data_IF_794194738238
#
_entry.id   IF_794194738238
#
_cell.length_a   1.000
_cell.length_b   1.000
_cell.length_c   1.000
_cell.angle_alpha   90.00
_cell.angle_beta   90.00
_cell.angle_gamma   90.00
#
_symmetry.space_group_name_H-M   'P 1'
#
loop_
_entity.id
_entity.type
_entity.pdbx_description
1 polymer ?
#
# COMPACT_ATOMS: atom_id res chain seq x y z
N UNK A 1 -11.01 -2.98 47.04
CA UNK A 1 -10.30 -4.72 45.95
C UNK A 1 -10.81 -3.78 44.35
N UNK A 2 -9.56 -3.48 43.82
CA UNK A 2 -9.50 -2.86 42.08
C UNK A 2 -9.51 -4.12 41.24
N UNK A 3 -9.89 -4.49 40.35
CA UNK A 3 -9.88 -5.34 39.43
C UNK A 3 -9.12 -4.14 38.30
N UNK A 4 -7.99 -4.94 38.09
CA UNK A 4 -6.77 -3.97 37.12
C UNK A 4 -7.13 -4.69 35.90
N UNK A 5 -7.77 -4.39 34.86
CA UNK A 5 -8.34 -4.44 33.59
C UNK A 5 -6.75 -4.77 32.61
N UNK A 6 -6.40 -5.71 32.34
CA UNK A 6 -5.42 -5.84 31.33
C UNK A 6 -5.55 -5.48 29.76
N UNK A 7 -5.16 -3.87 29.68
CA UNK A 7 -5.19 -3.61 28.19
C UNK A 7 -4.03 -4.02 27.68
N UNK A 8 -4.23 -4.50 26.64
CA UNK A 8 -2.94 -4.92 25.86
C UNK A 8 -3.01 -3.58 25.05
N UNK A 9 -1.87 -2.90 24.68
CA UNK A 9 -1.00 -1.65 24.54
C UNK A 9 -1.49 -1.78 23.00
N UNK A 10 -2.44 -0.93 22.62
CA UNK A 10 -2.44 -0.43 21.44
C UNK A 10 -1.45 -0.64 20.28
N UNK A 11 0.12 -0.58 20.24
CA UNK A 11 1.08 -0.73 19.68
C UNK A 11 1.80 -1.99 19.30
N UNK A 12 0.58 -2.75 19.85
CA UNK A 12 0.64 -4.28 19.36
C UNK A 12 -0.12 -4.59 18.14
N UNK A 13 -0.94 -3.69 17.92
CA UNK A 13 -2.06 -4.11 16.99
C UNK A 13 -1.26 -3.08 15.65
N UNK A 14 -1.33 -2.19 15.67
CA UNK A 14 -0.44 -1.30 14.45
C UNK A 14 0.81 -1.51 14.10
N UNK A 15 1.61 -2.76 14.78
CA UNK A 15 2.34 -3.08 14.13
C UNK A 15 2.13 -4.60 13.27
N UNK A 16 0.78 -5.16 13.33
CA UNK A 16 0.78 -5.97 12.55
C UNK A 16 -0.09 -5.50 11.15
N UNK A 17 -0.83 -4.50 11.37
CA UNK A 17 -1.14 -3.48 10.11
C UNK A 17 0.02 -3.60 9.19
N UNK A 18 1.39 -2.92 9.67
CA UNK A 18 1.73 -2.86 8.70
C UNK A 18 2.77 -3.42 7.94
N UNK A 19 2.90 -4.63 8.09
CA UNK A 19 3.44 -5.64 7.56
C UNK A 19 3.01 -6.67 6.21
N UNK A 20 2.22 -6.54 5.72
CA UNK A 20 1.31 -7.03 4.94
C UNK A 20 1.86 -6.70 3.62
N UNK A 21 2.84 -6.09 3.57
CA UNK A 21 3.52 -5.81 1.81
C UNK A 21 4.70 -5.83 1.64
N UNK A 22 5.03 -7.27 1.54
CA UNK A 22 6.47 -7.89 0.73
C UNK A 22 6.80 -9.21 1.09
N UNK A 23 5.91 -10.15 0.13
CA UNK A 23 6.64 -11.01 -0.34
C UNK A 23 7.39 -11.44 -2.05
N UNK A 24 8.28 -11.58 -2.13
CA UNK A 24 9.26 -12.31 -3.67
C UNK A 24 8.37 -13.70 -3.29
N UNK A 25 8.27 -14.25 -4.41
CA UNK A 25 8.20 -15.65 -4.60
C UNK A 25 9.43 -16.40 -4.12
N UNK A 26 9.42 -17.19 -3.06
CA UNK A 26 10.04 -18.08 -2.69
C UNK A 26 10.12 -19.39 -3.82
N UNK A 27 10.98 -20.27 -4.13
CA UNK A 27 10.84 -21.05 -4.89
C UNK A 27 10.30 -22.17 -4.87
N UNK A 28 9.08 -22.80 -5.67
CA UNK A 28 8.06 -23.75 -5.25
C UNK A 28 9.41 -25.19 -4.79
N UNK A 29 8.61 -26.16 -3.74
CA UNK A 29 9.33 -26.91 -3.82
C UNK A 29 9.36 -28.15 -4.65
N UNK A 30 10.50 -29.50 -4.19
CA UNK A 30 10.58 -30.19 -5.65
C UNK A 30 9.05 -31.34 -5.67
N UNK A 31 9.10 -32.38 -6.63
CA UNK A 31 8.11 -32.83 -6.59
C UNK A 31 8.33 -34.09 -5.45
N UNK A 32 7.55 -34.08 -4.76
CA UNK A 32 7.64 -35.90 -3.94
C UNK A 32 6.59 -35.81 -2.69
N UNK A 33 5.46 -35.25 -2.64
CA UNK A 33 4.57 -35.11 -1.38
C UNK A 33 3.49 -36.23 -1.49
N UNK A 34 3.38 -36.68 0.04
CA UNK A 34 2.29 -37.83 -0.20
C UNK A 34 1.31 -37.00 0.67
N UNK A 35 0.07 -37.49 0.44
CA UNK A 35 -1.63 -37.31 0.56
C UNK A 35 -1.86 -36.72 2.20
N UNK A 36 -2.59 -35.57 2.19
CA UNK A 36 -2.39 -35.14 3.51
C UNK A 36 -1.17 -34.44 4.34
N UNK A 37 -0.27 -33.97 3.95
CA UNK A 37 1.24 -33.35 3.97
C UNK A 37 0.93 -31.75 4.59
N UNK A 38 1.56 -31.61 5.65
CA UNK A 38 1.17 -30.07 6.31
C UNK A 38 2.34 -29.53 6.48
N UNK A 39 3.17 -28.83 6.06
CA UNK A 39 5.11 -27.84 6.53
C UNK A 39 4.38 -26.67 7.05
N UNK A 40 5.24 -26.82 7.98
CA UNK A 40 5.38 -25.14 8.88
C UNK A 40 6.82 -24.58 8.48
N UNK A 41 7.03 -23.41 7.67
CA UNK A 41 8.04 -22.45 7.58
C UNK A 41 8.04 -21.29 8.17
N UNK A 42 9.25 -20.92 8.90
CA UNK A 42 9.26 -19.70 10.30
C UNK A 42 10.27 -18.86 9.43
N UNK A 43 9.41 -17.96 9.05
CA UNK A 43 10.57 -16.51 8.57
C UNK A 43 10.69 -15.81 9.48
N UNK A 44 12.28 -15.36 9.83
CA UNK A 44 11.87 -14.49 11.01
C UNK A 44 11.91 -12.55 9.71
N UNK A 45 11.00 -12.25 10.15
CA UNK A 45 11.40 -10.50 8.62
C UNK A 45 11.92 -9.68 9.80
N UNK A 46 11.71 -9.57 11.00
CA UNK A 46 12.61 -8.24 11.29
C UNK A 46 12.46 -8.51 13.23
N UNK A 47 13.35 -7.86 13.61
CA UNK A 47 13.70 -7.92 15.02
C UNK A 47 13.27 -6.19 15.62
N UNK A 48 12.59 -6.59 16.57
CA UNK A 48 12.37 -5.36 17.67
C UNK A 48 13.50 -4.66 18.47
N UNK A 49 13.65 -3.51 18.38
CA UNK A 49 15.03 -3.10 18.97
C UNK A 49 14.46 -2.05 20.14
N UNK A 50 15.55 -1.69 21.38
CA UNK A 50 15.16 -0.99 22.34
C UNK A 50 13.88 -0.68 23.07
N UNK A 51 13.31 -0.09 24.03
CA UNK A 51 12.35 0.04 24.54
C UNK A 51 11.16 0.20 23.78
N UNK A 52 11.08 0.92 22.61
CA UNK A 52 10.35 1.14 21.52
C UNK A 52 9.75 0.64 20.58
N UNK A 53 10.06 -0.52 20.53
CA UNK A 53 10.25 -1.71 19.80
C UNK A 53 10.65 -1.84 18.22
N UNK A 54 10.88 -0.64 18.02
CA UNK A 54 11.70 -0.62 16.56
C UNK A 54 12.01 -1.58 15.84
N UNK A 55 11.37 -1.88 14.55
CA UNK A 55 11.49 -3.16 13.75
C UNK A 55 12.78 -2.25 12.90
N UNK A 56 13.38 -3.35 12.66
CA UNK A 56 14.60 -3.74 11.75
C UNK A 56 14.96 -5.29 10.92
N UNK A 57 15.46 -5.49 9.78
CA UNK A 57 15.58 -6.63 9.17
C UNK A 57 16.30 -7.56 10.24
N UNK A 58 16.40 -8.86 10.04
CA UNK A 58 17.06 -10.12 10.77
C UNK A 58 18.35 -9.99 10.05
N UNK A 59 19.35 -9.83 10.85
CA UNK A 59 20.62 -9.17 10.09
C UNK A 59 21.52 -10.26 10.63
N UNK A 60 22.87 -10.56 10.19
CA UNK A 60 23.67 -11.40 10.74
C UNK A 60 24.34 -11.57 12.44
N UNK A 61 23.67 -10.22 12.73
CA UNK A 61 23.87 -9.43 13.96
C UNK A 61 23.42 -10.12 15.15
N UNK A 62 22.61 -10.66 14.32
CA UNK A 62 20.98 -11.07 15.34
C UNK A 62 21.04 -12.64 15.45
N UNK A 63 21.55 -13.15 16.67
CA UNK A 63 21.08 -14.34 17.09
C UNK A 63 20.00 -14.42 17.24
N UNK A 64 18.83 -15.49 16.57
CA UNK A 64 17.83 -15.43 16.10
C UNK A 64 17.64 -16.86 17.24
N UNK A 65 16.48 -17.09 18.53
CA UNK A 65 16.36 -17.94 19.72
C UNK A 65 15.34 -18.85 18.34
N UNK A 66 15.84 -20.34 18.52
CA UNK A 66 15.39 -21.38 18.12
C UNK A 66 13.75 -21.60 18.68
N UNK A 67 13.06 -21.92 17.64
CA UNK A 67 12.19 -22.61 18.72
C UNK A 67 11.71 -23.48 18.70
N UNK A 68 10.97 -23.62 20.48
CA UNK A 68 11.66 -24.76 21.45
C UNK A 68 10.03 -25.64 21.01
N UNK A 69 8.53 -24.99 20.63
CA UNK A 69 7.53 -25.79 20.55
C UNK A 69 7.32 -25.82 19.15
N UNK A 70 7.14 -26.75 18.76
CA UNK A 70 6.59 -26.94 17.30
C UNK A 70 4.51 -26.37 16.97
N UNK A 71 4.71 -25.56 16.41
CA UNK A 71 3.19 -24.81 16.40
C UNK A 71 2.34 -26.00 15.67
N UNK A 72 2.21 -27.22 15.75
CA UNK A 72 1.59 -28.46 15.24
C UNK A 72 0.14 -28.27 14.95
N UNK A 73 -0.22 -28.15 13.99
CA UNK A 73 -1.58 -28.48 12.96
C UNK A 73 -1.95 -30.00 12.88
N UNK A 74 -3.22 -30.42 12.95
CA UNK A 74 -3.50 -31.48 12.13
C UNK A 74 -4.41 -31.43 11.08
N UNK A 75 -4.29 -31.60 9.80
CA UNK A 75 -5.39 -31.64 8.99
C UNK A 75 -6.75 -31.78 9.13
N UNK A 76 -7.81 -30.84 9.54
CA UNK A 76 -9.40 -31.18 9.59
C UNK A 76 -9.96 -32.14 8.66
N UNK A 77 -10.51 -33.15 9.21
CA UNK A 77 -10.55 -34.73 7.83
C UNK A 77 -11.86 -34.39 7.14
N UNK A 78 -12.76 -32.67 7.57
CA UNK A 78 -13.85 -32.17 6.46
C UNK A 78 -13.11 -31.52 5.52
N UNK A 79 -11.82 -30.54 5.76
CA UNK A 79 -11.43 -29.98 4.96
C UNK A 79 -10.16 -30.46 3.93
N UNK A 80 -9.62 -31.46 4.55
CA UNK A 80 -9.17 -32.97 3.74
C UNK A 80 -10.23 -33.03 2.74
N UNK A 81 -11.60 -33.67 3.03
CA UNK A 81 -12.36 -34.11 2.50
C UNK A 81 -12.49 -33.41 1.15
N UNK A 82 -12.83 -32.27 1.61
CA UNK A 82 -13.08 -31.20 0.74
C UNK A 82 -12.29 -30.81 -0.89
N UNK A 83 -11.35 -31.36 -0.18
CA UNK A 83 -10.22 -30.85 -1.03
C UNK A 83 -9.19 -29.49 -0.92
N UNK A 84 -9.90 -28.79 -0.09
CA UNK A 84 -9.21 -27.68 0.25
C UNK A 84 -7.90 -27.35 0.84
N UNK A 85 -7.40 -26.92 0.22
CA UNK A 85 -5.72 -26.80 0.75
C UNK A 85 -4.81 -25.49 0.45
N UNK A 86 -3.46 -24.92 0.21
CA UNK A 86 -3.22 -23.92 0.49
C UNK A 86 -1.73 -23.07 1.56
N UNK A 87 -1.67 -22.47 1.41
CA UNK A 87 -0.53 -21.58 2.41
C UNK A 87 -1.19 -20.53 3.55
N UNK A 88 -1.24 -20.61 4.65
CA UNK A 88 -1.54 -19.68 5.73
C UNK A 88 -0.87 -18.94 5.98
N UNK A 89 -1.01 -17.50 6.07
CA UNK A 89 0.60 -17.26 6.67
C UNK A 89 -0.15 -16.43 7.84
N UNK A 90 0.76 -16.35 9.01
CA UNK A 90 0.37 -16.02 10.37
C UNK A 90 1.55 -15.19 10.88
N UNK A 91 1.45 -13.88 10.70
CA UNK A 91 2.51 -12.75 11.77
C UNK A 91 2.27 -13.16 12.83
N UNK A 92 3.69 -12.99 13.60
CA UNK A 92 3.84 -13.22 15.21
C UNK A 92 4.29 -12.56 15.81
N UNK A 93 4.19 -11.66 16.65
CA UNK A 93 5.30 -10.83 17.28
C UNK A 93 5.46 -11.46 19.14
N UNK A 94 6.91 -11.83 18.81
CA UNK A 94 7.70 -12.24 19.89
C UNK A 94 8.51 -11.50 20.67
N UNK A 95 8.44 -11.43 22.04
CA UNK A 95 8.90 -10.48 23.02
C UNK A 95 10.62 -10.94 23.35
N UNK A 96 11.37 -10.26 23.81
CA UNK A 96 12.59 -10.61 24.59
C UNK A 96 12.90 -11.60 25.03
N UNK A 97 11.74 -12.47 25.18
CA UNK A 97 11.66 -13.61 26.30
C UNK A 97 11.93 -15.14 25.38
N UNK A 98 11.37 -14.41 24.25
CA UNK A 98 11.09 -15.36 23.65
C UNK A 98 9.27 -15.57 23.18
N UNK A 99 8.74 -15.17 24.10
CA UNK A 99 6.91 -15.85 24.17
C UNK A 99 6.34 -14.89 23.10
N UNK A 100 5.59 -15.56 22.81
CA UNK A 100 4.73 -14.84 21.51
C UNK A 100 3.63 -14.12 22.36
N UNK A 101 3.29 -12.59 22.27
CA UNK A 101 3.06 -11.39 22.25
C UNK A 101 1.62 -10.79 21.41
N UNK A 102 1.23 -11.67 20.56
CA UNK A 102 0.31 -11.00 19.25
C UNK A 102 1.08 -12.08 18.37
N UNK A 103 -0.28 -12.48 17.26
CA UNK A 103 -0.75 -13.43 16.17
C UNK A 103 -1.88 -12.78 15.67
N UNK A 104 -1.88 -12.36 13.97
CA UNK A 104 -2.95 -12.40 13.25
C UNK A 104 -2.69 -12.92 11.78
N UNK A 105 -3.74 -13.55 11.05
CA UNK A 105 -4.01 -13.63 9.57
C UNK A 105 -3.56 -12.83 8.81
N UNK A 106 -2.13 -12.51 8.17
CA UNK A 106 -1.58 -11.87 7.19
C UNK A 106 -2.16 -12.68 5.66
N UNK A 107 -2.44 -14.04 5.63
CA UNK A 107 -2.83 -14.22 4.44
C UNK A 107 -3.56 -15.64 4.78
N UNK A 108 -5.09 -15.66 4.48
CA UNK A 108 -5.83 -17.18 4.75
C UNK A 108 -5.94 -17.72 3.59
N UNK A 109 -6.47 -18.99 3.95
CA UNK A 109 -6.93 -19.90 2.54
C UNK A 109 -8.03 -19.95 3.45
N UNK A 110 -9.08 -20.74 4.38
CA UNK A 110 -10.01 -21.13 4.46
C UNK A 110 -10.22 -20.78 6.28
N UNK A 111 -11.44 -20.59 6.71
CA UNK A 111 -11.20 -19.87 7.94
C UNK A 111 -11.35 -20.79 9.26
N UNK A 112 -11.77 -22.02 8.84
CA UNK A 112 -11.15 -23.49 9.63
C UNK A 112 -9.93 -23.55 9.77
N UNK A 113 -9.19 -23.48 8.53
CA UNK A 113 -7.91 -23.59 8.51
C UNK A 113 -7.08 -22.02 8.88
N UNK A 114 -7.69 -21.15 9.00
CA UNK A 114 -6.99 -19.88 8.98
C UNK A 114 -6.90 -19.66 11.09
N UNK A 115 -7.95 -20.27 11.49
CA UNK A 115 -8.41 -20.22 12.94
C UNK A 115 -7.54 -21.23 13.46
N UNK A 116 -7.02 -22.32 12.96
CA UNK A 116 -6.21 -23.13 13.58
C UNK A 116 -4.76 -23.18 13.43
N UNK A 117 -4.59 -22.52 12.52
CA UNK A 117 -2.96 -21.90 12.19
C UNK A 117 -2.86 -20.24 13.02
N UNK A 118 -3.81 -19.64 13.45
CA UNK A 118 -3.94 -18.75 14.22
C UNK A 118 -3.41 -19.20 16.07
N UNK A 119 -4.64 -20.20 15.91
CA UNK A 119 -4.36 -20.56 17.23
C UNK A 119 -3.11 -21.43 17.89
N UNK A 120 -2.56 -22.38 16.57
CA UNK A 120 -1.31 -23.19 16.85
C UNK A 120 0.04 -22.20 16.43
N UNK A 121 -0.47 -20.78 15.89
CA UNK A 121 0.82 -19.73 16.01
C UNK A 121 1.07 -19.11 17.41
N UNK A 122 0.08 -19.28 18.09
CA UNK A 122 -0.49 -18.41 19.50
C UNK A 122 0.52 -19.58 20.64
N UNK A 123 0.40 -20.72 20.38
CA UNK A 123 1.29 -21.73 21.03
C UNK A 123 2.83 -22.01 20.78
N UNK A 124 3.68 -21.28 19.69
CA UNK A 124 4.51 -21.13 19.01
C UNK A 124 5.58 -20.61 20.25
N UNK A 125 6.67 -21.26 20.96
CA UNK A 125 7.21 -20.53 21.79
C UNK A 125 9.16 -20.61 21.25
N UNK A 126 9.46 -19.41 21.34
CA UNK A 126 11.16 -19.30 21.09
C UNK A 126 12.09 -18.92 22.01
N UNK A 127 13.44 -19.62 21.76
CA UNK A 127 14.62 -18.76 23.00
C UNK A 127 14.44 -17.54 22.85
N UNK A 128 15.41 -17.06 23.58
CA UNK A 128 15.52 -15.83 23.59
C UNK A 128 16.43 -15.35 22.59
N UNK A 129 16.40 -13.68 21.67
CA UNK A 129 16.68 -13.49 20.62
C UNK A 129 17.65 -12.38 21.67
N UNK A 130 18.96 -12.63 20.47
CA UNK A 130 19.90 -11.59 21.36
C UNK A 130 20.89 -10.89 19.90
N UNK A 131 21.32 -10.02 19.74
CA UNK A 131 22.18 -9.30 19.29
C UNK A 131 23.62 -9.82 19.86
N UNK A 132 24.25 -9.63 18.76
CA UNK A 132 25.93 -10.00 19.03
C UNK A 132 26.71 -9.55 20.64
N UNK A 133 26.51 -8.30 20.28
CA UNK A 133 26.52 -7.20 22.05
C UNK A 133 26.10 -7.77 23.13
N UNK A 134 24.84 -9.10 23.55
CA UNK A 134 24.43 -9.33 24.32
C UNK A 134 22.86 -8.58 24.26
N UNK A 135 22.35 -8.12 23.93
CA UNK A 135 21.13 -6.87 24.21
C UNK A 135 20.05 -7.98 23.42
N UNK A 136 18.47 -8.43 24.40
CA UNK A 136 17.76 -9.20 23.94
C UNK A 136 17.30 -8.31 22.71
N UNK A 137 16.70 -8.87 21.89
CA UNK A 137 15.68 -8.57 20.95
C UNK A 137 14.43 -9.43 20.85
N UNK A 138 12.72 -8.42 20.51
CA UNK A 138 12.11 -9.28 19.97
C UNK A 138 11.59 -9.39 19.12
N UNK A 139 11.16 -10.63 18.36
CA UNK A 139 10.77 -10.50 17.03
C UNK A 139 9.96 -10.45 16.06
N UNK A 140 9.60 -10.20 14.50
CA UNK A 140 8.13 -10.30 13.82
C UNK A 140 8.75 -11.95 13.49
N UNK A 141 7.33 -13.06 13.36
CA UNK A 141 8.40 -14.25 13.26
C UNK A 141 6.88 -14.45 12.04
N UNK A 142 7.00 -14.77 10.46
CA UNK A 142 5.87 -15.32 9.52
C UNK A 142 6.14 -16.73 9.46
N UNK A 143 4.92 -16.67 10.48
CA UNK A 143 4.55 -18.75 10.45
C UNK A 143 3.80 -18.81 8.98
N UNK A 144 4.16 -19.80 8.07
CA UNK A 144 3.42 -20.12 6.94
C UNK A 144 3.28 -21.78 6.76
N UNK A 145 1.58 -21.78 7.00
CA UNK A 145 0.61 -23.37 7.35
C UNK A 145 0.56 -23.91 5.87
N UNK A 146 1.76 -24.80 4.96
CA UNK A 146 0.87 -25.45 3.83
C UNK A 146 0.07 -26.52 3.96
N UNK A 147 -0.80 -27.18 3.54
CA UNK A 147 -1.69 -28.02 3.49
C UNK A 147 -2.19 -28.62 2.45
N UNK A 148 -1.91 -30.05 1.87
CA UNK A 148 -1.92 -30.19 0.91
C UNK A 148 -2.43 -31.22 1.01
N UNK A 149 -3.71 -31.51 0.18
CA UNK A 149 -4.75 -32.72 -0.01
C UNK A 149 -4.25 -34.00 -1.12
N UNK A 150 -3.75 -34.18 -1.30
CA UNK A 150 -2.85 -35.02 -2.01
C UNK A 150 -3.32 -35.09 -3.65
N UNK A 151 -3.78 -33.96 -4.18
CA UNK A 151 -4.26 -33.21 -5.56
C UNK A 151 -3.40 -31.75 -5.76
N UNK A 152 -4.14 -31.05 -6.78
CA UNK A 152 -3.55 -29.37 -7.07
C UNK A 152 -4.74 -29.08 -5.78
N UNK A 153 -4.13 -28.17 -4.82
CA UNK A 153 -4.95 -27.67 -3.73
C UNK A 153 -6.02 -27.08 -3.75
N UNK A 154 -6.88 -27.34 -3.93
CA UNK A 154 -7.82 -26.06 -4.54
C UNK A 154 -7.98 -24.97 -3.02
N UNK A 155 -7.67 -23.93 -2.94
CA UNK A 155 -7.99 -22.78 -2.44
C UNK A 155 -9.47 -22.76 -2.78
N UNK A 156 -10.06 -22.41 -1.22
CA UNK A 156 -11.79 -22.50 -0.89
C UNK A 156 -12.20 -21.42 -2.09
N UNK A 157 -13.16 -21.88 -2.84
CA UNK A 157 -13.30 -21.26 -4.04
C UNK A 157 -14.04 -19.80 -3.02
N UNK A 158 -12.95 -18.51 -3.19
CA UNK A 158 -13.16 -16.98 -2.77
C UNK A 158 -14.65 -16.69 -2.59
N UNK A 159 -15.30 -17.06 -1.36
CA UNK A 159 -16.58 -17.11 -0.83
C UNK A 159 -17.54 -17.64 -2.16
N UNK A 160 -17.42 -18.98 -2.56
CA UNK A 160 -18.29 -19.49 -3.71
C UNK A 160 -19.94 -19.63 -3.22
N UNK A 161 -20.06 -18.58 -2.52
CA UNK A 161 -21.37 -17.98 -3.21
C UNK A 161 -20.97 -16.56 -3.33
N UNK A 162 -20.64 -15.79 -4.04
CA UNK A 162 -20.98 -14.62 -4.34
C UNK A 162 -21.82 -13.91 -3.88
N UNK A 163 -21.06 -13.26 -2.35
CA UNK A 163 -21.93 -12.48 -1.53
C UNK A 163 -22.56 -12.12 -2.62
N UNK A 164 -24.44 -11.67 -2.62
CA UNK A 164 -24.91 -11.20 -3.73
C UNK A 164 -24.01 -9.90 -4.28
N UNK A 165 -24.07 -8.80 -3.53
CA UNK A 165 -22.98 -7.84 -4.12
C UNK A 165 -22.32 -7.67 -4.86
N UNK A 166 -21.14 -8.86 -5.25
CA UNK A 166 -20.32 -8.60 -6.00
C UNK A 166 -20.85 -8.92 -7.85
N UNK A 167 -21.75 -9.59 -7.77
CA UNK A 167 -22.36 -9.81 -9.28
C UNK A 167 -23.39 -8.10 -9.86
N UNK A 168 -23.83 -7.28 -8.43
CA UNK A 168 -24.37 -6.27 -8.39
C UNK A 168 -23.53 -5.28 -8.62
N UNK A 169 -22.38 -5.06 -7.75
CA UNK A 169 -21.10 -4.29 -7.85
C UNK A 169 -20.63 -4.44 -9.85
N UNK A 170 -20.43 -5.88 -9.84
CA UNK A 170 -20.11 -5.58 -11.09
C UNK A 170 -20.36 -5.13 -12.22
N UNK A 171 -22.13 -5.04 -12.05
CA UNK A 171 -23.48 -4.13 -12.91
C UNK A 171 -22.88 -2.89 -12.91
N UNK A 172 -22.59 -2.40 -11.62
CA UNK A 172 -22.44 -1.38 -11.94
C UNK A 172 -21.28 -0.61 -11.95
N UNK A 173 -20.15 -1.36 -11.29
CA UNK A 173 -18.80 -0.80 -11.97
C UNK A 173 -18.06 -1.38 -13.33
N UNK A 174 -18.54 -1.99 -14.11
CA UNK A 174 -18.02 -2.32 -14.72
C UNK A 174 -18.04 -1.83 -16.45
N UNK A 175 -16.83 -1.54 -17.16
CA UNK A 175 -16.94 -1.16 -18.05
C UNK A 175 -17.17 -1.91 -19.66
N UNK A 176 -18.31 -0.56 -20.30
CA UNK A 176 -18.55 -1.73 -21.71
C UNK A 176 -16.84 -1.96 -22.46
N UNK A 177 -16.87 -2.51 -23.39
CA UNK A 177 -16.06 -2.60 -23.89
C UNK A 177 -14.92 -1.38 -24.52
N UNK A 178 -15.75 -0.65 -25.38
CA UNK A 178 -15.09 0.52 -25.68
C UNK A 178 -14.99 1.94 -24.54
N UNK A 179 -15.66 1.98 -23.72
CA UNK A 179 -15.59 2.96 -22.57
C UNK A 179 -13.76 2.39 -21.40
N UNK A 180 -13.38 4.42 -21.60
CA UNK A 180 -12.35 4.06 -21.09
C UNK A 180 -12.31 4.16 -19.21
N UNK A 181 -13.90 5.27 -18.82
CA UNK A 181 -13.70 5.92 -17.77
C UNK A 181 -15.44 5.72 -17.98
N UNK A 182 -16.12 5.56 -16.55
CA UNK A 182 -17.35 5.87 -16.18
C UNK A 182 -17.10 6.17 -14.81
N UNK A 183 -17.93 7.62 -14.14
CA UNK A 183 -18.42 7.81 -13.34
C UNK A 183 -19.77 7.13 -12.60
N UNK A 184 -19.85 6.31 -11.27
CA UNK A 184 -20.71 5.95 -10.71
C UNK A 184 -21.03 6.82 -9.81
N UNK A 185 -22.43 8.13 -10.02
CA UNK A 185 -23.13 8.36 -9.00
C UNK A 185 -23.90 8.27 -7.86
N UNK A 186 -23.84 8.67 -7.09
CA UNK A 186 -24.66 8.83 -5.75
C UNK A 186 -26.45 8.63 -5.84
N UNK A 187 -27.01 7.90 -5.28
CA UNK A 187 -26.98 6.76 -4.51
C UNK A 187 -26.28 5.68 -4.89
N UNK A 188 -25.06 5.90 -4.11
CA UNK A 188 -24.88 4.18 -4.92
C UNK A 188 -24.81 2.86 -4.43
N UNK A 189 -24.73 2.03 -5.14
CA UNK A 189 -25.34 0.60 -4.86
C UNK A 189 -25.10 0.12 -3.33
N UNK A 190 -25.98 -0.71 -2.53
CA UNK A 190 -25.23 -1.20 -1.52
C UNK A 190 -23.93 -1.75 -1.55
N UNK A 191 -23.83 -2.70 -2.88
CA UNK A 191 -22.32 -3.39 -2.56
C UNK A 191 -21.25 -2.91 -2.66
N UNK A 192 -21.32 -1.32 -3.21
CA UNK A 192 -20.27 -0.77 -2.95
C UNK A 192 -19.83 -1.01 -1.40
N UNK A 193 -20.46 -0.92 -0.59
CA UNK A 193 -20.20 -0.79 0.83
C UNK A 193 -19.12 -2.50 1.56
N UNK A 194 -19.63 -3.37 0.83
CA UNK A 194 -19.04 -4.49 0.87
C UNK A 194 -18.09 -4.85 0.27
N UNK A 195 -17.62 -4.24 -1.11
CA UNK A 195 -16.49 -4.26 -2.26
C UNK A 195 -15.19 -3.39 -1.04
N UNK A 196 -15.61 -1.97 -0.32
CA UNK A 196 -14.72 -1.87 0.30
C UNK A 196 -14.16 -2.08 1.85
N UNK A 197 -15.03 -2.59 2.56
CA UNK A 197 -15.04 -3.69 3.81
C UNK A 197 -13.88 -4.86 3.36
N UNK A 198 -14.28 -5.81 2.06
CA UNK A 198 -13.07 -6.84 1.47
C UNK A 198 -12.05 -6.11 0.53
N UNK A 199 -12.01 -5.38 0.22
CA UNK A 199 -10.75 -4.65 -0.25
C UNK A 199 -10.15 -3.60 0.35
N UNK A 200 -10.06 -3.12 1.78
CA UNK A 200 -9.73 -2.67 2.56
C UNK A 200 -10.08 -2.82 4.25
N UNK A 201 -10.16 -4.18 4.66
CA UNK A 201 -10.72 -4.33 5.94
C UNK A 201 -10.27 -3.06 6.73
N UNK A 202 -8.65 -2.77 7.13
CA UNK A 202 -8.54 -1.84 8.34
C UNK A 202 -8.82 -0.73 8.30
N UNK A 203 -9.15 0.07 7.16
CA UNK A 203 -9.38 1.62 6.51
C UNK A 203 -11.13 1.35 7.30
N UNK A 204 -11.28 0.16 6.57
CA UNK A 204 -13.00 0.15 6.94
C UNK A 204 -12.98 -0.11 8.44
N UNK A 205 -12.88 -0.83 9.22
CA UNK A 205 -12.60 -0.75 11.11
C UNK A 205 -12.54 0.71 11.53
N UNK A 206 -11.54 1.40 10.72
CA UNK A 206 -11.00 2.89 11.55
C UNK A 206 -12.39 3.92 10.56
N UNK A 207 -12.70 3.50 9.63
CA UNK A 207 -14.11 4.48 8.63
C UNK A 207 -14.80 3.54 8.40
N UNK A 208 -15.92 3.22 8.83
CA UNK A 208 -16.72 2.09 9.00
C UNK A 208 -18.21 2.96 7.58
N UNK A 209 -18.40 3.99 7.84
CA UNK A 209 -19.23 5.42 6.78
C UNK A 209 -18.48 5.11 5.37
N UNK A 210 -17.45 4.55 5.68
CA UNK A 210 -17.08 4.29 3.85
C UNK A 210 -16.27 5.94 3.41
N UNK A 211 -15.57 5.83 1.96
CA UNK A 211 -15.23 6.82 1.24
C UNK A 211 -16.21 7.89 1.09
N UNK A 212 -15.37 9.01 0.60
CA UNK A 212 -16.74 10.10 -0.02
C UNK A 212 -16.74 9.86 -1.38
N UNK A 213 -15.39 9.10 -2.17
CA UNK A 213 -15.24 8.74 -3.49
C UNK A 213 -14.29 7.75 -3.49
N UNK A 214 -14.55 6.36 -4.09
CA UNK A 214 -13.45 5.48 -4.50
C UNK A 214 -12.99 5.42 -5.92
N UNK A 215 -11.61 5.45 -6.12
CA UNK A 215 -11.46 4.96 -7.45
C UNK A 215 -11.20 3.93 -7.66
N UNK A 216 -11.72 2.50 -9.16
CA UNK A 216 -11.92 1.32 -9.01
C UNK A 216 -11.45 1.13 -10.35
N UNK A 217 -10.10 0.35 -9.99
CA UNK A 217 -9.39 0.16 -11.87
C UNK A 217 -10.17 -1.10 -11.97
N UNK A 218 -10.73 -0.93 -13.53
CA UNK A 218 -11.51 -1.96 -14.02
C UNK A 218 -10.20 -2.72 -15.33
N UNK A 219 -9.62 -3.95 -15.20
CA UNK A 219 -8.99 -4.98 -16.10
C UNK A 219 -10.27 -5.28 -17.09
N UNK A 220 -10.14 -4.60 -18.17
CA UNK A 220 -11.07 -5.58 -19.33
C UNK A 220 -10.64 -6.59 -20.01
N UNK A 221 -9.55 -7.18 -19.72
CA UNK A 221 -9.53 -8.57 -20.07
C UNK A 221 -10.17 -9.82 -19.33
N UNK A 222 -9.70 -9.64 -17.91
CA UNK A 222 -10.32 -10.32 -17.05
C UNK A 222 -11.84 -10.18 -16.37
N UNK A 223 -12.69 -9.07 -16.59
CA UNK A 223 -13.17 -8.56 -15.75
C UNK A 223 -12.89 -7.91 -14.38
N UNK A 224 -11.80 -7.72 -13.55
CA UNK A 224 -11.65 -7.53 -12.55
C UNK A 224 -11.71 -6.13 -11.99
N UNK A 225 -11.90 -5.67 -11.07
CA UNK A 225 -12.45 -5.01 -10.40
C UNK A 225 -11.48 -4.78 -9.40
N UNK A 226 -10.38 -3.69 -9.11
CA UNK A 226 -9.62 -3.42 -8.24
C UNK A 226 -9.65 -1.90 -7.51
N UNK A 227 -9.82 -2.00 -6.31
CA UNK A 227 -9.89 -0.70 -4.97
C UNK A 227 -8.00 0.09 -5.50
N UNK A 228 -8.05 0.93 -6.02
CA UNK A 228 -7.17 1.85 -6.33
C UNK A 228 -7.05 3.11 -5.44
N UNK A 229 -7.91 4.23 -5.29
CA UNK A 229 -7.91 5.15 -4.38
C UNK A 229 -9.19 4.90 -3.73
N UNK A 230 -8.62 5.43 -2.51
CA UNK A 230 -10.00 6.23 -1.46
C UNK A 230 -9.69 7.70 -0.77
N UNK A 231 -10.94 8.23 -0.80
CA UNK A 231 -10.98 9.51 -0.15
C UNK A 231 -12.45 9.62 0.76
N UNK A 232 -11.50 10.80 1.59
CA UNK A 232 -12.42 11.15 2.35
C UNK A 232 -12.30 12.71 2.92
N UNK A 233 -13.62 12.95 2.76
CA UNK A 233 -13.81 14.65 2.98
C UNK A 233 -14.13 15.29 2.08
N UNK A 234 -14.98 14.77 1.01
CA UNK A 234 -14.95 15.54 -0.48
C UNK A 234 -14.72 14.86 -1.53
N UNK A 235 -15.50 15.38 -2.79
CA UNK A 235 -15.23 14.47 -3.94
C UNK A 235 -15.19 16.10 -5.00
N UNK A 236 -14.38 16.57 -5.06
CA UNK A 236 -14.06 18.03 -6.30
C UNK A 236 -13.54 17.52 -7.42
N UNK A 237 -13.45 18.33 -8.67
CA UNK A 237 -12.89 18.33 -9.36
C UNK A 237 -11.31 18.08 -9.72
N UNK A 238 -10.65 18.39 -8.76
CA UNK A 238 -9.17 18.55 -8.55
C UNK A 238 -8.97 17.34 -8.13
N UNK A 239 -9.77 16.61 -7.56
CA UNK A 239 -9.60 15.24 -6.99
C UNK A 239 -9.62 14.32 -7.74
N UNK A 240 -10.33 14.56 -8.24
CA UNK A 240 -11.18 13.67 -9.31
C UNK A 240 -9.73 13.45 -10.57
N UNK A 241 -8.97 14.58 -10.87
CA UNK A 241 -8.10 14.95 -12.01
C UNK A 241 -7.20 14.13 -11.59
N UNK A 242 -6.31 14.18 -10.30
CA UNK A 242 -5.57 13.23 -9.15
C UNK A 242 -5.87 12.36 -9.37
N UNK A 243 -7.00 11.55 -9.11
CA UNK A 243 -6.92 10.15 -9.49
C UNK A 243 -7.14 9.65 -10.33
N UNK A 244 -7.22 10.21 -11.63
CA UNK A 244 -6.96 9.85 -12.79
C UNK A 244 -5.48 10.30 -13.32
N UNK A 245 -4.41 10.27 -12.42
CA UNK A 245 -2.65 10.65 -12.43
C UNK A 245 -2.40 11.41 -13.15
N UNK A 246 -3.51 13.29 -13.40
CA UNK A 246 -3.00 14.28 -13.36
C UNK A 246 -2.44 15.09 -12.27
N UNK A 247 -1.36 14.94 -12.39
CA UNK A 247 -0.03 15.96 -11.46
C UNK A 247 -0.89 17.16 -11.05
N UNK A 248 -1.14 17.60 -9.47
CA UNK A 248 -1.14 18.85 -9.68
C UNK A 248 -0.96 20.28 -10.60
N UNK A 249 0.73 20.15 -10.80
CA UNK A 249 1.67 21.15 -11.34
C UNK A 249 1.36 21.25 -12.84
N UNK A 250 0.31 19.64 -13.17
CA UNK A 250 0.50 19.36 -15.01
C UNK A 250 -1.18 19.73 -14.73
N UNK A 251 -1.54 21.01 -14.33
CA UNK A 251 -3.39 21.65 -14.35
C UNK A 251 -3.31 22.33 -14.41
N UNK A 252 -3.93 23.27 -15.61
CA UNK A 252 -4.08 25.00 -15.87
C UNK A 252 -5.38 25.10 -15.77
N UNK A 253 -6.34 25.66 -14.47
CA UNK A 253 -7.51 25.85 -14.61
C UNK A 253 -7.95 26.89 -13.34
N UNK A 254 -9.01 27.24 -13.80
CA UNK A 254 -9.63 28.45 -13.27
C UNK A 254 -9.96 27.96 -11.35
N UNK A 255 -9.46 28.40 -10.11
CA UNK A 255 -9.47 27.85 -8.85
C UNK A 255 -11.37 27.43 -8.58
N UNK A 256 -12.07 28.09 -9.09
CA UNK A 256 -13.76 28.05 -8.68
C UNK A 256 -14.10 26.67 -9.66
N UNK A 257 -13.50 26.24 -10.56
CA UNK A 257 -13.86 25.32 -11.65
C UNK A 257 -13.19 23.98 -10.73
N UNK A 258 -12.28 24.17 -10.14
CA UNK A 258 -11.29 22.81 -9.53
C UNK A 258 -11.78 22.45 -8.44
N UNK A 259 -12.43 23.63 -7.47
CA UNK A 259 -13.04 22.99 -6.06
C UNK A 259 -14.56 22.49 -6.80
N UNK A 260 -15.15 22.51 -8.07
CA UNK A 260 -16.49 22.54 -8.36
C UNK A 260 -16.96 20.90 -7.70
N UNK A 261 -17.70 20.61 -6.86
CA UNK A 261 -18.81 19.31 -6.42
C UNK A 261 -18.67 18.30 -7.20
N UNK A 262 -17.89 17.37 -7.49
CA UNK A 262 -18.04 15.91 -8.40
C UNK A 262 -18.27 14.77 -7.49
N UNK A 263 -19.42 14.62 -7.09
CA UNK A 263 -19.49 13.22 -6.14
C UNK A 263 -19.92 12.16 -7.11
N UNK A 264 -18.73 11.52 -7.16
CA UNK A 264 -18.84 10.31 -7.72
C UNK A 264 -17.99 9.05 -6.85
N UNK A 265 -17.90 7.91 -7.43
CA UNK A 265 -16.59 7.15 -7.82
C UNK A 265 -16.52 6.93 -8.64
N UNK A 266 -14.84 7.06 -9.36
CA UNK A 266 -14.54 6.76 -10.40
C UNK A 266 -14.09 5.32 -10.71
N UNK A 267 -14.21 4.80 -12.39
CA UNK A 267 -14.27 3.47 -12.71
C UNK A 267 -13.32 4.19 -13.78
N UNK A 268 -11.79 3.59 -13.87
CA UNK A 268 -10.84 3.56 -15.14
C UNK A 268 -10.29 2.06 -15.49
N UNK A 269 -10.48 2.08 -16.82
CA UNK A 269 -9.93 1.37 -17.57
C UNK A 269 -8.38 0.94 -17.39
N UNK A 270 -7.80 -0.23 -16.60
CA UNK A 270 -6.64 -0.33 -16.56
C UNK A 270 -5.88 0.11 -17.80
N UNK A 271 -4.73 0.56 -17.56
CA UNK A 271 -3.98 1.46 -18.33
C UNK A 271 -4.44 2.46 -19.67
N UNK A 272 -5.57 2.87 -19.52
CA UNK A 272 -5.95 4.11 -19.80
C UNK A 272 -5.47 5.44 -19.19
N UNK A 273 -5.05 6.16 -19.61
CA UNK A 273 -4.25 7.50 -19.29
C UNK A 273 -5.25 8.14 -19.45
N UNK A 274 -4.68 9.73 -18.74
CA UNK A 274 -5.36 10.63 -18.36
C UNK A 274 -6.02 11.15 -19.70
N UNK A 275 -5.46 11.20 -20.85
CA UNK A 275 -5.90 12.37 -22.37
C UNK A 275 -7.01 11.04 -22.78
N UNK A 276 -6.91 10.10 -22.63
CA UNK A 276 -7.90 9.15 -22.90
C UNK A 276 -9.46 8.82 -22.91
N UNK A 277 -9.16 9.28 -20.96
CA UNK A 277 -10.07 9.89 -20.07
C UNK A 277 -10.70 11.07 -20.42
N UNK A 278 -9.89 11.80 -20.90
CA UNK A 278 -10.57 13.19 -20.46
C UNK A 278 -11.67 13.60 -21.13
N UNK A 279 -12.09 13.14 -23.14
CA UNK A 279 -13.07 13.54 -23.85
C UNK A 279 -14.43 12.57 -22.91
N UNK A 280 -14.15 11.62 -22.34
CA UNK A 280 -15.52 11.29 -21.43
C UNK A 280 -16.09 11.75 -19.85
N UNK A 281 -15.13 12.39 -19.27
CA UNK A 281 -15.10 13.16 -17.89
C UNK A 281 -15.30 14.49 -18.85
N UNK A 282 -15.35 15.34 -19.79
CA UNK A 282 -15.43 16.59 -20.14
C UNK A 282 -17.36 16.20 -21.15
N UNK A 283 -17.68 15.42 -21.19
CA UNK A 283 -18.87 14.75 -21.68
C UNK A 283 -19.69 14.93 -20.33
N UNK A 284 -19.46 13.86 -19.21
CA UNK A 284 -20.02 13.84 -18.36
C UNK A 284 -20.06 15.12 -17.25
N UNK A 285 -18.82 16.17 -16.60
CA UNK A 285 -19.18 17.00 -16.27
C UNK A 285 -20.07 18.26 -16.90
N UNK A 286 -20.09 18.04 -18.27
CA UNK A 286 -21.00 19.25 -19.40
C UNK A 286 -22.41 18.61 -19.12
N UNK A 287 -22.73 17.64 -19.27
CA UNK A 287 -23.71 16.98 -19.54
C UNK A 287 -25.03 16.54 -17.93
N UNK A 288 -24.00 15.83 -17.39
CA UNK A 288 -24.70 15.55 -15.83
C UNK A 288 -24.86 16.65 -15.57
N UNK A 289 -23.27 16.74 -14.77
CA UNK A 289 -22.84 18.00 -13.85
C UNK A 289 -23.34 19.48 -14.07
N UNK A 290 -23.18 19.38 -15.49
CA UNK A 290 -23.39 21.03 -16.06
C UNK A 290 -22.57 22.11 -15.83
N UNK A 291 -21.51 21.37 -15.71
CA UNK A 291 -20.22 22.28 -15.76
C UNK A 291 -19.42 22.71 -16.55
N UNK A 292 -19.66 24.16 -17.39
CA UNK A 292 -19.20 24.03 -18.28
C UNK A 292 -17.61 24.57 -18.62
N UNK A 293 -17.31 22.89 -18.86
CA UNK A 293 -15.98 23.10 -18.90
C UNK A 293 -15.43 22.43 -20.16
N UNK A 294 -14.31 22.77 -20.56
CA UNK A 294 -13.48 22.02 -22.13
C UNK A 294 -11.89 21.55 -21.57
N UNK A 295 -12.22 20.53 -21.64
CA UNK A 295 -10.01 19.97 -21.25
C UNK A 295 -9.82 19.73 -22.85
N UNK A 296 -8.17 19.59 -22.50
CA UNK A 296 -7.66 20.39 -23.38
C UNK A 296 -6.44 19.79 -23.05
N UNK A 297 -5.18 19.15 -23.37
CA UNK A 297 -4.04 18.85 -23.36
C UNK A 297 -3.14 19.11 -24.28
N UNK A 298 -2.08 20.07 -23.63
CA UNK A 298 -0.88 21.03 -24.78
C UNK A 298 0.42 20.88 -24.01
N UNK A 299 1.00 20.53 -25.08
CA UNK A 299 2.87 20.56 -24.56
C UNK A 299 3.37 22.09 -24.70
N UNK A 300 3.62 22.52 -23.73
CA UNK A 300 4.45 23.66 -23.22
C UNK A 300 5.76 23.97 -22.22
N UNK A 301 6.17 25.15 -22.68
CA UNK A 301 7.45 24.64 -22.21
C UNK A 301 7.28 25.35 -20.43
N UNK A 302 8.16 24.17 -19.72
CA UNK A 302 8.17 24.65 -18.37
C UNK A 302 9.06 24.80 -17.42
N UNK A 303 9.54 25.44 -16.22
CA UNK A 303 10.68 25.00 -15.69
C UNK A 303 10.14 23.62 -14.72
N UNK A 304 11.51 22.69 -15.31
CA UNK A 304 11.15 21.09 -14.55
C UNK A 304 12.49 21.17 -13.36
N UNK A 305 12.38 20.31 -12.83
CA UNK A 305 13.69 19.91 -12.11
C UNK A 305 13.90 18.33 -12.32
N UNK A 306 15.35 18.41 -13.53
CA UNK A 306 16.12 17.18 -13.63
C UNK A 306 17.11 16.60 -12.77
N UNK A 307 16.63 15.19 -12.66
CA UNK A 307 17.69 14.81 -11.54
C UNK A 307 18.70 13.64 -12.80
N UNK A 308 19.92 14.09 -12.12
CA UNK A 308 21.00 13.04 -12.39
C UNK A 308 22.20 12.19 -11.78
N UNK A 309 22.76 11.05 -12.53
CA UNK A 309 24.06 10.69 -11.62
C UNK A 309 23.32 9.51 -11.08
N UNK A 310 24.25 8.28 -10.43
CA UNK A 310 24.02 7.43 -9.36
C UNK A 310 23.63 7.65 -8.05
N UNK A 311 22.21 6.73 -8.20
CA UNK A 311 21.86 6.82 -7.17
C UNK A 311 22.66 5.19 -5.70
N UNK A 312 22.69 6.62 -4.36
CA UNK A 312 23.79 5.91 -3.54
C UNK A 312 23.15 6.82 -2.02
N UNK A 313 22.24 5.74 -1.52
CA UNK A 313 21.89 6.11 0.32
C UNK A 313 22.67 6.19 0.97
N UNK A 314 22.70 7.52 1.81
CA UNK A 314 23.08 8.10 2.82
C UNK A 314 22.73 8.54 3.79
N UNK A 315 21.96 7.76 4.64
CA UNK A 315 21.06 8.38 5.24
C UNK A 315 21.83 9.46 6.50
N UNK A 316 20.73 10.47 6.84
CA UNK A 316 21.25 11.70 7.83
C UNK A 316 21.43 10.81 9.21
N UNK A 317 23.03 11.21 9.63
CA UNK A 317 23.45 10.87 10.95
C UNK A 317 22.43 10.61 12.34
N UNK A 318 21.19 11.69 12.68
CA UNK A 318 20.91 12.01 13.17
C UNK A 318 19.42 11.31 13.33
N UNK A 319 18.77 10.71 12.73
CA UNK A 319 17.73 10.10 12.70
C UNK A 319 17.69 8.92 12.95
N UNK A 320 17.10 8.37 13.61
CA UNK A 320 17.13 6.66 13.99
C UNK A 320 17.33 5.62 12.85
N UNK A 321 18.29 5.16 12.69
CA UNK A 321 19.15 4.80 11.07
C UNK A 321 18.17 3.76 10.80
N UNK A 322 17.53 4.30 9.81
CA UNK A 322 16.14 3.42 9.23
C UNK A 322 16.15 3.05 7.96
N UNK A 323 17.37 3.60 7.18
CA UNK A 323 17.34 3.75 5.94
C UNK A 323 16.75 3.94 4.64
N UNK A 324 15.75 5.52 5.32
CA UNK A 324 15.00 5.81 4.59
C UNK A 324 15.46 7.11 4.00
N UNK A 325 15.20 7.93 2.91
CA UNK A 325 15.73 9.06 2.82
C UNK A 325 14.13 9.85 3.45
N UNK A 326 14.84 11.01 3.89
CA UNK A 326 14.11 11.69 4.74
C UNK A 326 13.65 12.63 3.69
N UNK A 327 12.67 13.21 3.23
CA UNK A 327 12.29 14.64 2.39
C UNK A 327 11.66 15.78 3.38
N UNK A 328 12.40 16.58 3.65
CA UNK A 328 12.09 17.58 4.97
C UNK A 328 12.61 18.96 4.28
N UNK A 329 12.41 20.30 4.46
CA UNK A 329 12.90 21.64 3.96
C UNK A 329 14.29 22.27 4.91
N UNK A 330 13.79 22.62 5.88
CA UNK A 330 15.06 23.31 6.53
C UNK A 330 15.71 23.07 7.81
N UNK A 331 14.73 21.93 8.49
CA UNK A 331 15.08 21.60 9.83
C UNK A 331 14.24 20.24 9.68
N UNK A 332 14.80 18.97 10.11
CA UNK A 332 14.42 17.75 10.03
C UNK A 332 13.45 17.38 11.49
N UNK A 333 12.25 17.87 11.19
CA UNK A 333 11.24 17.72 12.28
C UNK A 333 11.38 16.31 13.20
N UNK A 334 11.84 16.69 14.29
CA UNK A 334 11.97 15.23 15.48
C UNK A 334 10.62 14.01 15.78
N UNK A 335 9.68 15.07 15.51
CA UNK A 335 8.33 14.53 15.93
C UNK A 335 7.49 13.62 14.93
N UNK A 336 6.44 13.05 15.29
CA UNK A 336 5.19 12.27 14.36
C UNK A 336 4.98 12.84 13.31
N UNK A 337 5.48 13.87 12.67
CA UNK A 337 4.91 15.37 11.71
C UNK A 337 4.55 14.57 10.00
N UNK A 338 4.91 13.56 9.92
CA UNK A 338 4.70 12.60 8.73
C UNK A 338 3.73 12.78 7.80
N UNK A 339 3.79 13.48 6.84
CA UNK A 339 2.48 13.93 5.60
C UNK A 339 2.64 12.62 5.38
N UNK A 340 3.62 11.55 4.98
CA UNK A 340 3.50 10.43 4.08
C UNK A 340 4.56 9.52 4.37
N UNK A 341 4.83 8.25 3.86
CA UNK A 341 5.80 7.23 3.44
C UNK A 341 5.69 5.83 3.03
N UNK A 342 6.58 5.27 2.41
CA UNK A 342 6.27 4.31 1.65
C UNK A 342 7.65 3.82 1.14
N UNK A 343 7.80 2.27 0.32
CA UNK A 343 8.71 1.94 -0.07
C UNK A 343 8.67 1.77 -1.81
N UNK A 344 9.26 2.67 -2.67
CA UNK A 344 9.37 2.39 -3.99
C UNK A 344 10.06 2.34 -4.68
N UNK A 345 10.53 2.44 -6.43
CA UNK A 345 11.68 2.32 -7.07
C UNK A 345 12.42 3.90 -7.16
N UNK A 346 13.71 3.91 -7.12
CA UNK A 346 14.40 5.10 -7.44
C UNK A 346 13.23 6.26 -8.48
N UNK A 347 12.28 5.65 -9.46
CA UNK A 347 11.90 6.48 -10.58
C UNK A 347 10.86 6.69 -10.02
N UNK A 348 9.98 6.15 -8.96
CA UNK A 348 8.91 6.35 -7.92
C UNK A 348 9.23 7.41 -6.67
N UNK A 349 10.22 7.60 -6.56
CA UNK A 349 10.79 8.78 -5.58
C UNK A 349 10.64 10.13 -6.10
N UNK A 350 11.36 9.74 -7.39
CA UNK A 350 11.44 11.00 -8.05
C UNK A 350 9.72 11.45 -8.72
N UNK A 351 8.68 10.80 -8.71
CA UNK A 351 7.12 10.82 -8.98
C UNK A 351 7.10 11.33 -7.54
N UNK A 352 7.27 11.28 -6.16
CA UNK A 352 6.98 11.79 -4.50
C UNK A 352 7.90 13.16 -4.48
N UNK A 353 8.90 13.42 -5.23
CA UNK A 353 9.49 14.78 -5.53
C UNK A 353 8.47 15.72 -6.05
N UNK A 354 8.45 15.19 -7.48
CA UNK A 354 7.70 15.88 -8.11
C UNK A 354 6.08 16.41 -7.45
N UNK A 355 5.32 15.43 -7.34
CA UNK A 355 4.46 15.67 -6.13
C UNK A 355 4.53 16.55 -4.70
N UNK A 356 5.39 16.63 -4.12
CA UNK A 356 5.95 17.37 -2.81
C UNK A 356 5.86 18.58 -3.31
N UNK A 357 6.89 19.22 -4.57
CA UNK A 357 7.43 20.12 -4.30
C UNK A 357 6.42 20.64 -5.79
N UNK A 358 5.18 20.23 -6.52
CA UNK A 358 4.42 20.53 -7.40
C UNK A 358 5.35 20.91 -8.72
N UNK A 359 6.28 20.62 -9.05
CA UNK A 359 7.12 20.60 -10.33
C UNK A 359 7.27 19.62 -11.06
N UNK A 360 7.73 19.23 -11.61
CA UNK A 360 7.78 18.51 -12.67
C UNK A 360 9.29 18.10 -12.38
N UNK A 361 9.39 16.65 -12.11
CA UNK A 361 10.77 15.85 -11.81
C UNK A 361 11.15 14.82 -13.08
N UNK A 362 12.01 14.98 -13.84
CA UNK A 362 12.64 14.12 -15.45
C UNK A 362 14.18 13.61 -14.36
N UNK A 363 13.85 12.63 -14.85
CA UNK A 363 14.98 11.24 -14.25
C UNK A 363 16.03 11.09 -15.61
N UNK A 364 17.44 11.63 -15.29
CA UNK A 364 18.00 11.38 -16.17
C UNK A 364 19.06 10.55 -15.30
N UNK A 365 18.58 9.79 -13.91
CA UNK A 365 19.68 9.08 -13.21
C UNK A 365 20.37 7.96 -13.95
N UNK A 366 20.99 7.08 -13.36
CA UNK A 366 21.60 6.01 -13.86
C UNK A 366 20.67 4.93 -13.59
N UNK A 367 21.02 3.70 -14.70
CA UNK A 367 19.67 2.45 -14.40
C UNK A 367 20.14 1.71 -12.95
N UNK A 368 19.06 1.77 -12.20
CA UNK A 368 19.24 1.07 -10.87
C UNK A 368 17.70 0.29 -10.80
N UNK A 369 17.89 -0.90 -9.86
CA UNK A 369 16.98 -1.88 -9.27
C UNK A 369 16.67 -1.58 -7.69
N UNK A 370 17.67 -0.40 -7.14
CA UNK A 370 17.11 0.05 -5.74
C UNK A 370 16.01 0.35 -5.40
N UNK A 371 16.21 -0.45 -4.05
CA UNK A 371 14.07 -0.29 -3.52
C UNK A 371 14.59 0.93 -2.44
N UNK A 372 13.97 2.33 -2.74
CA UNK A 372 13.99 3.04 -1.81
C UNK A 372 12.57 3.33 -0.69
N UNK A 373 13.28 3.39 0.55
CA UNK A 373 12.34 3.80 1.27
C UNK A 373 12.31 5.47 2.05
N UNK A 374 11.03 5.91 1.85
CA UNK A 374 11.30 6.86 1.87
C UNK A 374 10.00 7.87 2.98
N UNK A 375 10.51 9.45 3.75
CA UNK A 375 9.56 9.07 4.63
C UNK A 375 9.05 10.77 4.19
N UNK A 376 8.14 11.37 3.93
CA UNK A 376 8.07 12.69 3.74
C UNK A 376 7.06 13.72 5.17
N UNK A 377 7.94 14.77 5.01
CA UNK A 377 7.83 15.47 6.23
C UNK A 377 6.81 16.64 6.21
N UNK A 378 5.63 16.93 6.36
CA UNK A 378 4.87 17.70 6.31
C UNK A 378 5.43 19.43 5.80
N UNK A 379 6.34 19.67 6.39
CA UNK A 379 7.16 21.00 6.43
C UNK A 379 8.04 20.74 4.49
N UNK A 380 7.80 19.95 4.01
CA UNK A 380 8.18 19.41 2.79
C UNK A 380 7.43 19.89 1.84
N UNK A 381 5.99 20.19 2.43
CA UNK A 381 5.06 20.40 1.26
C UNK A 381 5.20 22.14 1.51
N UNK A 382 6.10 22.60 1.83
CA UNK A 382 6.02 24.00 1.99
C UNK A 382 6.99 24.49 0.58
N UNK A 383 6.10 24.66 -0.97
CA UNK A 383 6.78 25.33 -1.80
C UNK A 383 7.94 26.50 -1.92
N UNK A 384 8.03 26.91 -0.95
CA UNK A 384 9.03 28.02 -0.43
C UNK A 384 10.27 27.63 -0.19
N UNK A 385 10.53 26.55 -0.29
CA UNK A 385 11.80 26.05 0.33
C UNK A 385 12.20 24.46 -0.45
N UNK A 386 12.03 24.52 -2.00
CA UNK A 386 12.11 23.86 -2.73
C UNK A 386 13.73 23.39 -2.87
N UNK A 387 14.63 24.78 -3.22
CA UNK A 387 16.39 24.20 -3.00
C UNK A 387 16.27 23.49 -1.62
N UNK A 388 16.03 23.65 -0.56
CA UNK A 388 16.42 22.98 0.59
C UNK A 388 15.96 21.78 0.62
N UNK A 389 14.54 21.41 0.25
CA UNK A 389 14.44 19.62 0.07
C UNK A 389 15.34 19.14 -0.97
N UNK A 390 15.56 19.88 -2.25
CA UNK A 390 16.71 18.95 -3.06
C UNK A 390 17.87 18.99 -2.52
N UNK A 391 17.98 20.21 -1.97
CA UNK A 391 19.96 19.89 -1.39
C UNK A 391 19.68 18.76 0.33
N UNK A 392 18.70 18.15 0.76
CA UNK A 392 18.60 17.16 1.66
C UNK A 392 18.39 16.10 0.87
N UNK A 393 17.83 16.02 -0.43
CA UNK A 393 17.57 14.74 -1.16
C UNK A 393 19.09 14.66 -1.46
N UNK A 394 20.10 15.33 -2.00
CA UNK A 394 21.00 15.62 -2.67
C UNK A 394 21.92 15.04 -1.98
N UNK A 395 22.21 14.99 -0.25
CA UNK A 395 22.73 14.79 0.51
C UNK A 395 22.59 13.34 0.76
N UNK A 396 21.54 12.70 0.94
CA UNK A 396 21.19 11.56 0.97
C UNK A 396 21.22 10.27 0.23
N UNK A 397 21.33 11.08 -1.29
CA UNK A 397 20.65 9.93 -2.24
C UNK A 397 22.26 10.24 -3.35
N UNK A 398 23.03 11.29 -3.11
CA UNK A 398 24.06 11.64 -4.35
C UNK A 398 23.36 11.83 -5.30
N UNK A 399 21.84 12.13 -5.71
CA UNK A 399 21.57 12.34 -6.93
C UNK A 399 21.72 14.25 -6.83
N UNK A 400 21.64 14.51 -8.19
CA UNK A 400 21.92 15.98 -8.19
C UNK A 400 21.06 16.37 -8.94
N UNK A 401 20.02 17.78 -8.72
CA UNK A 401 19.38 18.14 -9.24
C UNK A 401 19.56 19.16 -9.59
N UNK A 402 18.77 19.86 -10.80
CA UNK A 402 18.80 21.35 -11.52
C UNK A 402 17.86 21.35 -12.05
N UNK A 403 17.44 23.04 -12.43
CA UNK A 403 16.34 23.14 -13.24
C UNK A 403 16.91 23.40 -14.75
N UNK A 404 15.92 23.13 -15.42
CA UNK A 404 15.78 23.37 -17.04
C UNK A 404 14.56 23.33 -17.35
N UNK A 405 14.57 24.48 -18.23
CA UNK A 405 13.22 24.43 -19.20
C UNK A 405 13.25 22.92 -20.24
N UNK A 406 12.00 22.63 -20.11
CA UNK A 406 11.47 21.51 -21.02
C UNK A 406 10.01 21.42 -20.99
N UNK A 407 9.33 21.03 -22.33
CA UNK A 407 8.37 20.61 -22.80
C UNK A 407 7.84 19.71 -21.82
N UNK A 408 6.31 20.07 -21.09
CA UNK A 408 5.60 19.33 -20.37
C UNK A 408 4.44 19.30 -21.08
N UNK A 409 3.58 18.33 -20.68
CA UNK A 409 2.18 17.88 -21.09
C UNK A 409 1.13 18.33 -20.22
N UNK A 410 0.38 19.55 -20.67
CA UNK A 410 -0.39 19.78 -19.10
C UNK A 410 -2.10 20.30 -19.50
N UNK A 411 -2.81 19.94 -18.71
CA UNK A 411 -4.27 19.86 -18.85
C UNK A 411 -4.88 21.05 -18.28
N UNK A 412 -5.16 21.81 -20.00
CA UNK A 412 -5.69 23.03 -19.49
C UNK A 412 -7.49 22.68 -19.33
N UNK A 413 -8.01 23.12 -18.21
CA UNK A 413 -9.75 22.99 -18.06
C UNK A 413 -9.77 25.05 -18.01
N UNK A 414 -10.67 24.92 -19.26
CA UNK A 414 -11.21 25.93 -19.91
C UNK A 414 -12.44 26.15 -19.39
N UNK A 415 -13.04 27.24 -19.03
CA UNK A 415 -14.94 27.85 -18.88
C UNK A 415 -15.36 27.74 -20.10
N UNK A 416 -16.35 27.47 -20.94
CA UNK A 416 -17.10 27.56 -22.06
C UNK A 416 -18.40 27.97 -21.94
N UNK A 417 -19.18 28.93 -22.62
CA UNK A 417 -19.99 29.96 -22.18
C UNK A 417 -21.37 28.69 -22.56
#
# INVERSE_FOLDING_TARGET
>A
MGRRSSRVPAVAAALLVCLASAVAAAEPPERGETRGQISLVLFFKKALLGPEKKPVEVTGDIQVGKATTKGHVEYPPDVLAEGIGGTVEVAILVDELGRVTSAGISRGVDPRLDALCLEAARGISFGPSRRKDGRPVGLVVMAAYSFIPGGTPKPKPGAGATPGWEKEFKRAYALNQAEVLKLVRPPFPPSRMDFYRTSNPGQAEAIPEGPSQMTVRWDGESGRLECEGLRFGGSDLEGLLLSLGVARYAISADPGLLGAEVRCDLVVRKGATAEECAPSLENVLRTVYKLPVRMTFKDEEREVIVARGGYALRPPQNVGDNGEVQIFDRDLDPGPGRAGGGTTSVAGLLEVLAETLQCPVVSEVEPTHARVRYAVHRDALRTAYVDDVLRNVTAQTGLVFTRQTRTVRVLYLNKVE
#
